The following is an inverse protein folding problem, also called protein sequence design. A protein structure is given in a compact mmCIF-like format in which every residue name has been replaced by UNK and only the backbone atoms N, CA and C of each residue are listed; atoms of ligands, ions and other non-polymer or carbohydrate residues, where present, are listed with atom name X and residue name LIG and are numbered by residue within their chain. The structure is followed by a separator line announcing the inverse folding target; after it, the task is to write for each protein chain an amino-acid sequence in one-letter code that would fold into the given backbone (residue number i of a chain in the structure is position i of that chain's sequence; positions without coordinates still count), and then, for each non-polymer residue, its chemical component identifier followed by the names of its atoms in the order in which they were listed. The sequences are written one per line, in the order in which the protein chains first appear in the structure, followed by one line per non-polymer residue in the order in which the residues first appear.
data_IF_613348853931
#
_entry.id   IF_613348853931
#
_cell.length_a   1.000
_cell.length_b   1.000
_cell.length_c   1.000
_cell.angle_alpha   90.00
_cell.angle_beta   90.00
_cell.angle_gamma   90.00
#
_symmetry.space_group_name_H-M   'P 1'
#
loop_
_entity.id
_entity.type
_entity.pdbx_description
1 polymer ?
#
# COMPACT_ATOMS: atom_id res chain seq x y z
N UNK A 1 -7.11 20.52 1.50
CA UNK A 1 -7.10 20.64 3.00
C UNK A 1 -7.27 19.23 3.36
N UNK A 2 -6.62 18.48 4.51
CA UNK A 2 -7.20 17.31 4.81
C UNK A 2 -7.94 18.05 6.57
N UNK A 3 -9.40 17.84 6.71
CA UNK A 3 -10.21 18.56 7.88
C UNK A 3 -9.69 16.96 8.55
N UNK A 4 -9.15 17.69 9.67
CA UNK A 4 -8.94 16.60 11.21
C UNK A 4 -10.26 16.31 11.90
N UNK A 5 -11.16 14.99 11.83
CA UNK A 5 -12.53 15.17 12.27
C UNK A 5 -12.18 14.28 13.09
N UNK A 6 -12.61 14.80 14.82
CA UNK A 6 -12.38 14.15 15.73
C UNK A 6 -14.00 13.08 16.24
N UNK A 7 -13.68 11.70 16.42
CA UNK A 7 -14.69 10.93 16.47
C UNK A 7 -14.69 10.39 18.20
N UNK A 8 -15.67 10.48 19.35
CA UNK A 8 -16.07 10.15 20.18
C UNK A 8 -16.51 8.22 20.07
N UNK A 9 -16.31 7.33 20.91
CA UNK A 9 -16.65 6.09 20.04
C UNK A 9 -16.51 5.35 21.50
N UNK A 10 -17.27 5.08 22.06
CA UNK A 10 -17.84 3.67 23.19
C UNK A 10 -17.82 2.47 22.72
N UNK A 11 -17.12 1.67 23.67
CA UNK A 11 -16.44 0.49 23.10
C UNK A 11 -16.36 -0.46 24.15
N UNK A 12 -16.67 -1.79 24.18
CA UNK A 12 -16.52 -2.89 24.88
C UNK A 12 -15.48 -2.57 25.65
N UNK A 13 -15.54 -3.04 27.33
CA UNK A 13 -14.56 -2.87 28.14
C UNK A 13 -13.72 -4.41 27.96
N UNK A 14 -14.29 -5.11 26.98
CA UNK A 14 -13.14 -6.63 26.59
C UNK A 14 -12.07 -6.04 25.24
N UNK A 15 -12.56 -4.93 25.01
CA UNK A 15 -11.60 -4.57 24.41
C UNK A 15 -10.24 -3.32 24.38
N UNK A 16 -8.98 -3.75 24.47
CA UNK A 16 -8.69 -2.41 24.65
C UNK A 16 -8.47 -1.67 24.12
N UNK A 17 -7.76 0.32 24.16
CA UNK A 17 -7.71 1.16 23.17
C UNK A 17 -6.58 1.04 22.32
N UNK A 18 -5.54 -0.08 22.53
CA UNK A 18 -4.37 -0.41 22.04
C UNK A 18 -4.75 -1.01 20.65
N UNK A 19 -5.79 -2.17 20.60
CA UNK A 19 -6.38 -2.93 19.96
C UNK A 19 -7.91 -1.80 19.18
N UNK A 20 -8.38 -1.37 19.79
CA UNK A 20 -9.33 -0.18 19.35
C UNK A 20 -8.05 0.19 17.90
N UNK A 21 -7.68 1.30 18.53
CA UNK A 21 -6.50 1.98 17.17
C UNK A 21 -6.00 0.79 16.25
N UNK A 22 -5.70 -0.10 16.56
CA UNK A 22 -5.20 -0.94 15.69
C UNK A 22 -6.23 -1.45 14.61
N UNK A 23 -7.70 -1.69 14.73
CA UNK A 23 -8.77 -2.17 14.20
C UNK A 23 -9.21 -0.40 13.38
N UNK A 24 -9.36 0.05 13.91
CA UNK A 24 -9.13 1.63 13.35
C UNK A 24 -7.93 2.07 12.54
N UNK A 25 -6.66 1.72 12.31
CA UNK A 25 -5.55 1.57 11.69
C UNK A 25 -5.44 0.79 10.51
N UNK A 26 -5.98 -1.08 10.39
CA UNK A 26 -6.56 -1.12 9.83
C UNK A 26 -7.51 -1.05 8.74
N UNK A 27 -8.63 -0.69 9.32
CA UNK A 27 -9.48 -0.18 8.13
C UNK A 27 -9.64 0.57 7.58
N UNK A 28 -8.83 2.21 8.13
CA UNK A 28 -8.12 3.32 7.33
C UNK A 28 -7.26 3.04 5.99
N UNK A 29 -6.55 1.50 6.05
CA UNK A 29 -5.37 1.36 4.93
C UNK A 29 -6.68 0.72 4.32
N UNK A 30 -7.31 -0.26 4.59
CA UNK A 30 -8.21 -1.33 3.50
C UNK A 30 -8.64 0.07 2.66
N UNK A 31 -9.31 1.61 2.84
CA UNK A 31 -9.91 2.63 2.21
C UNK A 31 -9.36 3.48 1.89
N UNK A 32 -7.80 3.44 1.48
CA UNK A 32 -6.77 4.24 1.89
C UNK A 32 -6.24 4.22 -0.20
N UNK A 33 -6.29 2.95 -0.33
CA UNK A 33 -5.73 3.10 -1.98
C UNK A 33 -6.89 2.10 -2.66
N UNK A 34 -7.16 2.91 -4.29
CA UNK A 34 -7.80 2.54 -5.20
C UNK A 34 -7.22 0.77 -5.47
N UNK A 35 -8.38 -0.23 -5.83
CA UNK A 35 -8.34 -1.10 -5.96
C UNK A 35 -9.06 -1.57 -7.06
N UNK A 36 -8.59 -2.86 -7.61
CA UNK A 36 -9.73 -3.80 -8.95
C UNK A 36 -10.45 -4.58 -8.11
N UNK A 37 -11.46 -4.61 -9.10
CA UNK A 37 -12.29 -5.85 -8.65
C UNK A 37 -11.23 -7.23 -8.78
N UNK A 38 -10.54 -7.35 -9.28
CA UNK A 38 -9.23 -8.60 -9.41
C UNK A 38 -9.11 -8.96 -8.24
N UNK A 39 -7.99 -7.51 -7.33
CA UNK A 39 -7.58 -7.74 -5.96
C UNK A 39 -9.31 -7.90 -4.74
N UNK A 40 -10.01 -7.33 -5.51
CA UNK A 40 -11.08 -7.61 -4.32
C UNK A 40 -11.47 -9.11 -4.25
N UNK A 41 -11.30 -9.68 -5.44
CA UNK A 41 -12.03 -10.76 -5.19
C UNK A 41 -10.58 -12.35 -4.81
N UNK A 42 -10.22 -11.80 -5.75
CA UNK A 42 -8.51 -13.07 -5.52
C UNK A 42 -7.43 -12.98 -4.85
N UNK A 43 -7.38 -11.60 -4.29
CA UNK A 43 -6.38 -11.04 -3.23
C UNK A 43 -5.95 -11.94 -2.36
N UNK A 44 -4.96 -12.78 -1.85
CA UNK A 44 -4.64 -13.33 -0.92
C UNK A 44 -3.77 -12.69 0.41
N UNK A 45 -3.91 -12.52 1.40
CA UNK A 45 -3.43 -12.03 2.31
C UNK A 45 -3.48 -10.45 2.31
N UNK A 46 -4.42 -10.12 1.92
CA UNK A 46 -4.92 -8.39 1.71
C UNK A 46 -4.47 -7.45 2.51
N UNK A 47 -4.16 -7.84 4.07
CA UNK A 47 -3.78 -7.31 5.15
C UNK A 47 -2.50 -7.03 5.37
N UNK A 48 -1.54 -7.81 4.66
CA UNK A 48 -0.04 -7.46 4.66
C UNK A 48 0.23 -6.55 2.97
N UNK A 49 -0.54 -7.11 1.97
CA UNK A 49 -0.73 -5.87 0.85
C UNK A 49 -1.22 -4.05 1.22
N UNK A 50 -2.23 -4.54 2.24
CA UNK A 50 -2.36 -2.83 2.28
C UNK A 50 -0.85 -2.35 3.25
N UNK A 51 -0.43 -3.28 4.43
CA UNK A 51 0.62 -2.72 5.13
C UNK A 51 2.09 -2.53 3.94
N UNK A 52 2.29 -3.37 2.97
CA UNK A 52 3.13 -3.02 1.81
C UNK A 52 2.91 -1.83 1.20
N UNK A 53 1.64 -1.37 0.94
CA UNK A 53 1.50 -0.03 -0.28
C UNK A 53 1.40 0.50 0.77
N UNK A 54 1.16 1.02 2.22
CA UNK A 54 1.16 2.06 3.14
C UNK A 54 2.50 2.49 3.33
N UNK A 55 3.88 1.12 3.25
CA UNK A 55 5.18 1.59 3.52
C UNK A 55 5.59 2.23 2.16
N UNK A 56 5.52 1.78 0.91
CA UNK A 56 5.58 2.50 -0.18
C UNK A 56 4.99 3.37 -0.64
N UNK A 57 4.10 3.92 -0.53
CA UNK A 57 3.51 5.11 -0.56
C UNK A 57 4.63 6.43 0.13
N UNK A 58 4.43 5.80 1.65
CA UNK A 58 5.19 6.60 2.29
C UNK A 58 6.94 6.59 1.88
N UNK A 59 7.28 5.29 1.62
CA UNK A 59 8.83 5.64 1.28
C UNK A 59 8.80 6.90 0.20
N UNK A 60 7.92 6.83 -1.08
CA UNK A 60 8.21 7.42 -2.49
C UNK A 60 8.27 8.72 -1.57
N UNK A 61 7.28 9.21 -0.73
CA UNK A 61 6.56 10.77 -0.67
C UNK A 61 7.89 11.19 0.39
N UNK A 62 8.89 9.99 0.93
CA UNK A 62 9.69 10.95 1.92
C UNK A 62 11.35 11.06 1.24
N UNK A 63 11.56 9.70 -0.24
CA UNK A 63 12.41 9.86 -0.79
C UNK A 63 12.61 10.57 -2.05
N UNK A 64 11.60 10.63 -2.86
CA UNK A 64 10.97 11.05 -3.89
C UNK A 64 10.24 12.07 -4.07
N UNK A 65 10.68 13.37 -2.94
CA UNK A 65 10.02 14.62 -3.25
C UNK A 65 9.86 15.02 -4.59
N UNK A 66 8.36 15.35 -4.82
CA UNK A 66 7.76 15.85 -6.24
C UNK A 66 7.57 14.96 -7.03
N UNK A 67 7.88 13.47 -6.90
CA UNK A 67 6.93 12.87 -7.59
C UNK A 67 5.78 12.43 -7.80
N UNK A 68 4.71 12.62 -8.82
CA UNK A 68 3.32 12.87 -9.13
C UNK A 68 3.07 11.32 -9.23
N UNK A 69 2.15 10.72 -7.87
CA UNK A 69 2.47 9.00 -8.26
C UNK A 69 0.98 8.64 -7.65
N UNK A 70 0.29 7.94 -8.04
CA UNK A 70 -0.70 6.65 -6.95
C UNK A 70 -0.33 5.68 -6.63
N UNK A 71 -0.81 4.91 -5.89
CA UNK A 71 -0.81 3.43 -5.79
C UNK A 71 -2.40 2.58 -5.70
N UNK A 72 -2.27 1.85 -6.67
CA UNK A 72 -3.47 1.00 -7.30
C UNK A 72 -2.92 -0.56 -6.86
N UNK A 73 -4.25 -0.86 -6.23
CA UNK A 73 -3.92 -2.31 -5.57
C UNK A 73 -4.49 -3.50 -6.63
N UNK A 74 -3.65 -4.17 -7.47
CA UNK A 74 -4.35 -5.09 -8.43
C UNK A 74 -4.32 -7.20 -8.55
N UNK A 75 -4.72 -7.71 -8.77
CA UNK A 75 -4.44 -8.71 -8.59
C UNK A 75 -3.98 -9.75 -10.00
N UNK A 76 -2.69 -10.35 -10.52
CA UNK A 76 -2.34 -10.69 -11.56
C UNK A 76 -2.60 -12.28 -11.62
N UNK A 77 -3.22 -12.28 -12.47
CA UNK A 77 -4.10 -13.67 -12.23
C UNK A 77 -3.07 -15.04 -12.84
N UNK A 78 -1.94 -14.63 -13.91
CA UNK A 78 -1.16 -15.20 -14.51
C UNK A 78 -0.29 -15.62 -13.44
N UNK A 79 0.18 -14.58 -12.48
CA UNK A 79 1.40 -14.94 -11.76
C UNK A 79 0.50 -15.45 -10.32
N UNK A 80 -0.38 -15.28 -10.14
CA UNK A 80 -1.17 -15.49 -8.94
C UNK A 80 -0.68 -15.10 -7.86
N UNK A 81 -0.49 -13.24 -7.96
CA UNK A 81 0.11 -12.42 -7.26
C UNK A 81 -0.91 -11.28 -7.13
N UNK A 82 -0.39 -10.64 -5.61
CA UNK A 82 -1.05 -9.40 -5.70
C UNK A 82 0.02 -8.03 -5.97
N UNK A 83 -0.48 -7.16 -6.83
CA UNK A 83 0.45 -6.23 -7.31
C UNK A 83 0.02 -5.14 -6.96
N UNK A 84 1.15 -4.34 -6.00
CA UNK A 84 1.03 -2.68 -5.32
C UNK A 84 1.97 -1.67 -6.62
N UNK A 85 0.76 -1.58 -7.76
CA UNK A 85 0.92 -0.56 -8.36
C UNK A 85 1.39 0.95 -8.61
N UNK A 86 2.89 0.93 -8.92
CA UNK A 86 3.30 2.83 -8.44
C UNK A 86 2.40 3.46 -10.23
N UNK A 87 1.19 3.95 -10.16
CA UNK A 87 0.89 4.43 -11.26
C UNK A 87 1.45 6.14 -11.30
N UNK A 88 2.55 6.66 -12.20
CA UNK A 88 3.03 7.66 -12.31
C UNK A 88 2.73 8.40 -13.06
N UNK A 89 2.41 9.85 -12.94
CA UNK A 89 1.73 10.89 -13.67
C UNK A 89 2.64 11.11 -15.08
N UNK A 90 2.15 10.99 -16.46
CA UNK A 90 2.63 11.39 -17.52
C UNK A 90 4.05 12.25 -17.43
N UNK A 91 4.13 13.09 -17.06
CA UNK A 91 5.65 14.10 -16.58
C UNK A 91 6.43 13.43 -15.41
N UNK A 92 6.21 11.84 -15.47
CA UNK A 92 7.22 11.95 -14.68
C UNK A 92 8.42 10.92 -15.63
N UNK A 93 9.33 10.78 -15.76
CA UNK A 93 10.74 10.47 -16.09
C UNK A 93 10.43 8.85 -16.14
N UNK A 94 10.40 7.84 -17.01
CA UNK A 94 10.71 6.67 -16.97
C UNK A 94 11.77 5.96 -16.05
N UNK A 95 12.45 6.61 -16.19
CA UNK A 95 14.10 6.15 -15.67
C UNK A 95 14.01 6.46 -14.25
N UNK A 96 13.60 7.60 -13.51
CA UNK A 96 12.95 7.92 -12.33
C UNK A 96 11.88 7.44 -12.02
N UNK A 97 10.62 6.66 -12.33
CA UNK A 97 10.27 5.80 -11.95
C UNK A 97 10.92 4.36 -11.44
N UNK A 98 11.42 4.18 -12.67
CA UNK A 98 11.81 2.24 -12.27
C UNK A 98 12.85 2.84 -11.14
N UNK A 99 13.92 3.87 -11.21
CA UNK A 99 14.34 3.77 -10.36
C UNK A 99 14.12 4.16 -8.57
N UNK A 100 12.93 4.75 -8.84
CA UNK A 100 12.12 4.38 -7.66
C UNK A 100 11.68 2.97 -6.96
N UNK A 101 10.67 2.73 -7.89
CA UNK A 101 10.27 1.44 -7.77
C UNK A 101 11.58 0.14 -7.54
N UNK A 102 12.69 0.55 -7.78
CA UNK A 102 13.49 -0.53 -7.27
C UNK A 102 14.31 0.15 -6.08
N UNK A 103 13.95 1.06 -5.98
CA UNK A 103 14.68 1.47 -3.98
C UNK A 103 13.66 1.11 -3.22
N UNK A 104 12.83 0.92 -3.58
CA UNK A 104 11.26 0.73 -2.63
C UNK A 104 11.14 -0.23 -2.41
N UNK A 105 11.67 -1.12 -3.14
CA UNK A 105 11.18 -2.98 -3.53
C UNK A 105 12.34 -3.75 -2.79
N UNK A 106 13.80 -2.90 -2.72
CA UNK A 106 14.43 -3.46 -2.21
C UNK A 106 14.61 -2.91 -0.36
N UNK A 107 13.84 -2.03 -0.11
CA UNK A 107 13.85 -1.00 1.04
C UNK A 107 12.67 -1.89 2.12
N UNK A 108 11.17 -2.52 1.13
CA UNK A 108 10.75 -2.94 1.30
C UNK A 108 11.05 -4.64 1.94
N UNK A 109 11.53 -5.93 0.82
CA UNK A 109 12.24 -6.80 1.01
C UNK A 109 13.00 -6.68 2.61
N UNK A 110 14.17 -5.15 2.57
CA UNK A 110 14.78 -5.37 4.25
C UNK A 110 13.84 -5.26 5.06
N UNK A 111 12.46 -4.92 5.02
CA UNK A 111 11.36 -4.35 6.49
C UNK A 111 10.64 -5.39 6.00
N UNK A 112 10.05 -6.17 5.48
CA UNK A 112 8.91 -7.11 5.29
C UNK A 112 9.47 -8.51 5.57
N UNK A 113 10.73 -8.97 4.35
CA UNK A 113 11.31 -10.08 4.31
C UNK A 113 11.21 -10.43 2.91
N UNK A 114 11.11 -11.62 2.22
CA UNK A 114 10.70 -11.90 0.84
C UNK A 114 9.08 -11.68 0.61
N UNK A 115 8.76 -10.42 0.16
CA UNK A 115 7.53 -10.20 -0.55
C UNK A 115 6.73 -11.50 -1.25
N UNK A 116 7.59 -12.33 -2.31
CA UNK A 116 6.55 -13.44 -2.45
C UNK A 116 6.32 -14.25 -1.60
N UNK A 117 6.80 -14.25 -0.53
CA UNK A 117 6.37 -15.09 0.58
C UNK A 117 4.95 -14.68 1.09
N UNK A 118 4.45 -13.40 1.26
CA UNK A 118 3.48 -12.74 1.19
C UNK A 118 2.51 -12.64 -0.37
N UNK A 119 2.69 -13.39 -1.29
CA UNK A 119 2.02 -13.44 -2.24
C UNK A 119 2.16 -11.77 -3.06
N UNK A 120 2.96 -10.45 -2.74
CA UNK A 120 2.99 -9.57 -2.86
C UNK A 120 4.32 -8.73 -4.18
N UNK A 121 4.24 -8.15 -4.97
CA UNK A 121 4.60 -7.86 -5.99
C UNK A 121 4.79 -6.30 -5.89
N UNK A 122 5.81 -5.64 -6.08
CA UNK A 122 6.05 -3.72 -6.29
C UNK A 122 6.25 -2.97 -8.25
N UNK A 123 5.56 -2.96 -8.92
CA UNK A 123 5.60 -2.45 -10.38
C UNK A 123 5.48 -0.79 -10.21
N UNK A 124 5.87 -0.35 -11.26
CA UNK A 124 6.16 0.70 -11.81
C UNK A 124 4.80 0.20 -13.44
N UNK A 125 4.07 1.69 -13.52
CA UNK A 125 3.27 1.36 -14.65
C UNK A 125 3.34 3.54 -15.19
N UNK A 126 3.22 3.27 -16.08
CA UNK A 126 2.47 4.22 -16.62
C UNK A 126 1.15 4.48 -17.39
#
# INVERSE_FOLDING_TARGET
MASKVKVTIELPSTLTKKEAIEILKREALKKKFKKTELFEKYSKNKDIAYKIADYVEKYLKRYYKGLKFEILLDYDLDEDVNEICVLADESVDEDTLLNAVRKVRKSAIKRFGNLIDYNVIIADYR
#
